data_IF_473046813720
#
_entry.id   IF_473046813720
#
_cell.length_a   1.000
_cell.length_b   1.000
_cell.length_c   1.000
_cell.angle_alpha   90.00
_cell.angle_beta   90.00
_cell.angle_gamma   90.00
#
_symmetry.space_group_name_H-M   'P 1'
#
loop_
_entity.id
_entity.type
_entity.pdbx_description
1 polymer ?
#
# COMPACT_ATOMS: atom_id res chain seq x y z
N UNK A 1 5.21 -12.93 -3.82
CA UNK A 1 5.12 -11.62 -3.15
C UNK A 1 5.34 -10.51 -4.22
N UNK A 2 4.60 -10.15 -5.56
CA UNK A 2 5.04 -8.96 -6.25
C UNK A 2 5.62 -7.93 -5.57
N UNK A 3 6.51 -7.06 -5.92
CA UNK A 3 6.47 -6.16 -4.92
C UNK A 3 6.85 -5.28 -5.99
N UNK A 4 6.27 -3.55 -5.83
CA UNK A 4 6.55 -2.48 -6.71
C UNK A 4 7.58 -2.08 -7.43
N UNK A 5 8.33 -3.30 -8.34
CA UNK A 5 9.53 -3.89 -8.61
C UNK A 5 10.22 -2.60 -10.16
N UNK A 6 9.03 -3.09 -10.93
CA UNK A 6 8.96 -2.36 -12.06
C UNK A 6 9.27 -0.47 -11.69
N UNK A 7 9.59 0.47 -12.94
CA UNK A 7 9.75 1.53 -12.41
C UNK A 7 8.46 2.54 -12.38
N UNK A 8 7.60 1.98 -12.90
CA UNK A 8 6.02 2.35 -12.98
C UNK A 8 5.55 2.15 -11.28
N UNK A 9 5.98 0.87 -10.65
CA UNK A 9 5.55 0.82 -9.27
C UNK A 9 5.99 1.27 -8.46
N UNK A 10 7.43 1.51 -8.79
CA UNK A 10 8.46 2.35 -7.26
C UNK A 10 7.60 4.03 -7.99
N UNK A 11 7.29 4.47 -9.38
CA UNK A 11 6.63 5.43 -9.20
C UNK A 11 5.45 6.14 -8.15
N UNK A 12 4.14 5.06 -8.29
CA UNK A 12 3.34 4.63 -7.64
C UNK A 12 3.15 4.46 -6.20
N UNK A 13 4.15 3.85 -5.72
CA UNK A 13 4.32 3.82 -4.06
C UNK A 13 4.81 4.41 -3.85
N UNK A 14 5.66 5.81 -4.40
CA UNK A 14 5.99 6.98 -4.01
C UNK A 14 4.78 7.99 -3.83
N UNK A 15 3.77 7.67 -4.97
CA UNK A 15 2.78 8.90 -4.78
C UNK A 15 2.20 8.13 -3.71
N UNK A 16 1.91 7.28 -3.46
CA UNK A 16 0.33 6.63 -2.44
C UNK A 16 1.43 6.72 -0.85
N UNK A 17 2.68 6.74 -0.97
CA UNK A 17 3.08 7.33 -0.09
C UNK A 17 3.44 8.84 0.32
N UNK A 18 3.39 9.70 0.00
CA UNK A 18 2.85 10.75 -0.10
C UNK A 18 1.54 10.99 -0.10
N UNK A 19 1.10 10.52 0.30
CA UNK A 19 -0.74 11.10 0.69
C UNK A 19 -0.85 10.57 2.24
N UNK A 20 0.35 10.11 2.74
CA UNK A 20 0.21 9.67 4.29
C UNK A 20 1.53 10.55 4.64
N UNK A 21 0.86 11.00 5.92
CA UNK A 21 2.70 11.78 6.77
C UNK A 21 3.29 11.15 7.11
N UNK A 22 4.59 11.38 7.29
CA UNK A 22 6.12 10.80 7.33
C UNK A 22 6.16 10.45 8.35
N UNK A 23 6.24 9.52 9.10
CA UNK A 23 6.77 9.33 10.26
C UNK A 23 7.88 9.71 11.05
N UNK A 24 7.62 10.64 11.73
CA UNK A 24 8.53 11.95 12.21
C UNK A 24 9.05 10.64 13.98
N UNK A 25 10.41 10.44 13.72
CA UNK A 25 10.34 9.36 14.19
C UNK A 25 11.46 10.20 15.66
N UNK A 26 9.94 10.88 17.01
CA UNK A 26 10.90 11.35 18.06
C UNK A 26 11.75 10.00 18.85
N UNK A 27 12.95 10.55 19.23
CA UNK A 27 13.69 9.48 19.69
C UNK A 27 13.46 9.04 21.23
N UNK A 28 12.55 10.10 21.43
CA UNK A 28 11.63 9.19 23.15
C UNK A 28 11.05 8.76 23.41
N UNK A 29 9.40 8.61 22.40
CA UNK A 29 8.17 7.76 21.96
C UNK A 29 8.40 6.97 21.10
N UNK A 30 8.84 6.01 20.90
CA UNK A 30 7.99 5.12 20.05
C UNK A 30 6.78 4.89 19.69
N UNK A 31 6.34 5.92 18.46
CA UNK A 31 4.38 5.65 18.75
C UNK A 31 4.17 4.42 18.39
N UNK A 32 3.19 3.76 19.14
CA UNK A 32 3.23 2.33 19.23
C UNK A 32 2.55 2.44 17.64
N UNK A 33 2.84 1.36 16.63
CA UNK A 33 2.31 1.63 15.40
C UNK A 33 1.53 0.55 15.46
N UNK A 34 0.19 0.82 16.08
CA UNK A 34 -0.83 0.36 16.06
C UNK A 34 -1.71 0.45 14.68
N UNK A 35 -1.56 1.30 13.64
CA UNK A 35 -2.17 1.42 12.81
C UNK A 35 -1.65 1.06 11.45
N UNK A 36 -1.70 0.23 10.15
CA UNK A 36 -1.01 -0.42 8.91
C UNK A 36 -2.01 -0.36 8.21
N UNK A 37 -1.47 0.24 7.44
CA UNK A 37 -2.22 0.41 5.92
C UNK A 37 -1.16 -0.41 4.89
N UNK A 38 -1.71 -1.45 4.63
CA UNK A 38 -0.89 -2.45 3.55
C UNK A 38 -1.34 -2.19 2.02
N UNK A 39 -0.26 -2.17 1.26
CA UNK A 39 -0.46 -1.99 -0.33
C UNK A 39 0.22 -2.92 -0.58
N UNK A 40 -0.35 -4.02 -1.60
CA UNK A 40 0.62 -4.58 -2.52
C UNK A 40 -0.05 -4.50 -4.24
N UNK A 41 1.12 -4.83 -4.72
CA UNK A 41 1.24 -4.03 -6.44
C UNK A 41 0.65 -5.65 -7.00
N UNK A 42 0.12 -5.85 -7.66
CA UNK A 42 0.49 -7.53 -8.97
C UNK A 42 -0.54 -6.95 -9.96
N UNK A 43 0.19 -7.52 -10.74
CA UNK A 43 -0.87 -7.44 -12.28
C UNK A 43 -1.32 -6.06 -12.58
N UNK A 44 -0.82 -5.33 -12.23
CA UNK A 44 -1.80 -3.84 -12.05
C UNK A 44 -2.52 -3.28 -11.15
N UNK A 45 -2.57 -4.16 -10.50
CA UNK A 45 -3.92 -3.98 -9.26
C UNK A 45 -3.24 -3.62 -8.28
N UNK A 46 -3.57 -2.50 -7.22
CA UNK A 46 -3.05 -2.22 -6.31
C UNK A 46 -3.62 -2.67 -5.02
N UNK A 47 -3.63 -3.64 -4.47
CA UNK A 47 -4.80 -3.87 -3.00
C UNK A 47 -4.40 -3.32 -2.08
N UNK A 48 -5.59 -2.33 -1.39
CA UNK A 48 -5.31 -1.96 -0.46
C UNK A 48 -6.13 -3.10 1.19
N UNK A 49 -5.44 -3.11 2.30
CA UNK A 49 -5.91 -3.58 3.92
C UNK A 49 -5.96 -2.84 4.82
N UNK A 50 -6.59 -2.45 5.37
CA UNK A 50 -6.51 -2.09 6.58
C UNK A 50 -6.26 -2.54 7.75
N UNK A 51 -5.33 -2.43 8.99
CA UNK A 51 -5.44 -3.28 10.14
C UNK A 51 -4.58 -2.77 10.80
N UNK A 52 -5.23 -3.06 12.49
CA UNK A 52 -4.78 -2.55 13.26
C UNK A 52 -3.66 -3.90 14.41
N UNK A 53 -3.13 -3.17 14.56
CA UNK A 53 -1.91 -4.31 15.49
C UNK A 53 -2.21 -4.15 16.53
N UNK A 54 -2.97 -5.30 17.67
CA UNK A 54 -3.45 -5.38 18.87
C UNK A 54 -2.14 -6.15 19.17
N UNK A 55 -1.78 -5.91 20.31
CA UNK A 55 -0.38 -6.51 21.46
C UNK A 55 -1.43 -6.85 22.61
N UNK A 56 -1.53 -8.29 22.33
CA UNK A 56 -2.28 -9.14 23.86
C UNK A 56 -0.60 -8.93 25.20
N UNK A 57 -1.35 -8.10 26.05
CA UNK A 57 -0.30 -7.98 27.54
C UNK A 57 -0.23 -9.34 27.70
N UNK A 58 1.06 -10.18 27.60
CA UNK A 58 1.38 -11.12 28.55
C UNK A 58 1.58 -11.19 29.91
N UNK A 59 0.14 -10.90 30.45
CA UNK A 59 0.28 -11.25 32.27
C UNK A 59 1.24 -12.00 32.49
N UNK A 60 1.96 -11.41 33.57
CA UNK A 60 3.27 -12.73 34.47
C UNK A 60 3.82 -13.35 33.58
N UNK A 61 4.60 -13.00 32.39
CA UNK A 61 5.33 -14.87 31.38
C UNK A 61 6.45 -13.27 30.81
N UNK A 62 7.75 -14.04 30.66
CA UNK A 62 8.32 -13.38 30.20
C UNK A 62 8.20 -13.84 28.99
N UNK A 63 7.84 -14.16 28.08
CA UNK A 63 7.71 -14.12 26.86
C UNK A 63 7.27 -12.91 26.06
N UNK A 64 7.73 -12.64 24.66
CA UNK A 64 7.98 -11.91 24.13
C UNK A 64 5.85 -11.47 23.58
N UNK A 65 5.35 -10.61 23.88
CA UNK A 65 4.00 -10.04 23.23
C UNK A 65 3.66 -10.52 22.34
N UNK A 66 2.73 -11.12 21.97
CA UNK A 66 2.29 -11.58 20.61
C UNK A 66 1.31 -10.44 20.19
N UNK A 67 1.50 -10.11 18.71
CA UNK A 67 1.07 -9.29 18.10
C UNK A 67 0.20 -9.90 17.12
N UNK A 68 -0.62 -10.00 17.32
CA UNK A 68 -1.73 -10.19 16.13
C UNK A 68 -2.96 -8.84 15.20
N UNK A 69 -2.91 -8.99 14.00
CA UNK A 69 -3.43 -8.20 13.10
C UNK A 69 -4.93 -8.56 12.99
N UNK A 70 -5.91 -7.39 13.06
CA UNK A 70 -7.25 -7.02 13.03
C UNK A 70 -7.51 -6.18 11.80
N UNK A 71 -8.46 -6.56 10.77
CA UNK A 71 -8.81 -5.69 9.83
C UNK A 71 -10.07 -5.14 10.18
N UNK A 72 -9.45 -3.32 9.80
CA UNK A 72 -10.44 -2.33 10.72
C UNK A 72 -11.14 -1.16 9.59
N UNK A 73 -10.59 -1.55 8.82
CA UNK A 73 -10.75 -0.40 7.31
C UNK A 73 -11.48 -0.82 6.20
N UNK A 74 -11.56 -0.13 5.22
CA UNK A 74 -12.07 -0.64 4.28
C UNK A 74 -10.78 -1.51 3.64
N UNK A 75 -11.86 -2.38 2.64
CA UNK A 75 -11.06 -3.09 1.33
C UNK A 75 -10.86 -2.57 0.27
N UNK A 76 -10.11 -1.99 -0.40
CA UNK A 76 -10.27 -2.05 -2.13
C UNK A 76 -9.49 -2.31 -2.78
N UNK A 77 -9.37 -2.37 -4.21
CA UNK A 77 -8.29 -2.75 -5.47
C UNK A 77 -8.46 -1.39 -6.28
N UNK A 78 -7.84 -0.73 -6.63
CA UNK A 78 -7.13 -0.23 -7.78
C UNK A 78 -6.60 -0.55 -8.98
N UNK A 79 -7.27 -0.70 -10.17
CA UNK A 79 -6.47 -0.90 -11.26
C UNK A 79 -5.92 0.27 -11.79
N UNK A 80 -4.29 0.35 -11.43
CA UNK A 80 -3.68 1.10 -12.00
C UNK A 80 -3.43 1.43 -13.98
N UNK A 81 -3.98 2.46 -13.90
CA UNK A 81 -3.90 3.44 -14.91
C UNK A 81 -3.16 3.63 -15.80
N UNK A 82 -1.90 3.77 -14.94
CA UNK A 82 -0.81 4.82 -15.90
C UNK A 82 -0.21 5.95 -15.29
N UNK A 83 0.79 7.01 -15.36
CA UNK A 83 0.67 8.29 -14.36
C UNK A 83 1.45 9.14 -15.30
N UNK A 84 0.68 10.26 -14.97
CA UNK A 84 0.77 11.26 -16.02
C UNK A 84 1.64 12.67 -15.16
N UNK A 85 2.51 13.68 -15.44
CA UNK A 85 3.09 14.28 -14.92
C UNK A 85 2.44 15.60 -15.40
N UNK A 86 1.87 16.07 -14.14
CA UNK A 86 1.52 17.99 -15.05
C UNK A 86 2.09 18.70 -14.99
N UNK A 87 2.80 19.36 -15.61
CA UNK A 87 3.85 20.87 -15.25
C UNK A 87 2.76 21.57 -14.92
N UNK A 88 3.19 22.18 -13.36
CA UNK A 88 2.59 23.11 -12.36
C UNK A 88 2.66 24.39 -13.43
N UNK A 89 3.87 25.07 -13.95
CA UNK A 89 3.92 25.94 -14.82
C UNK A 89 2.86 26.44 -15.95
N UNK A 90 2.79 25.28 -16.64
CA UNK A 90 1.77 25.48 -18.03
C UNK A 90 1.10 24.31 -17.83
N UNK A 91 0.40 23.60 -16.86
CA UNK A 91 -0.58 23.02 -17.28
C UNK A 91 -0.51 21.53 -18.13
N UNK A 92 0.40 21.50 -18.77
CA UNK A 92 0.70 20.30 -19.63
C UNK A 92 0.73 19.23 -19.17
N UNK A 93 0.24 17.78 -19.67
CA UNK A 93 0.38 16.74 -19.45
C UNK A 93 1.11 15.92 -19.61
N UNK A 94 2.07 15.51 -19.44
CA UNK A 94 2.76 14.35 -19.92
C UNK A 94 2.88 12.76 -19.32
N UNK A 95 2.26 11.97 -20.20
CA UNK A 95 2.73 10.74 -19.82
C UNK A 95 3.66 10.17 -19.74
N UNK A 96 3.82 9.99 -18.30
CA UNK A 96 4.88 8.91 -17.53
C UNK A 96 5.54 7.57 -17.70
N UNK A 97 3.87 6.62 -17.79
CA UNK A 97 4.14 5.46 -17.79
C UNK A 97 2.49 5.34 -18.20
N UNK A 98 2.16 3.79 -18.90
CA UNK A 98 1.17 3.05 -18.66
C UNK A 98 1.37 2.08 -18.48
N UNK A 99 0.72 0.53 -17.76
CA UNK A 99 0.85 -0.46 -17.85
C UNK A 99 0.66 -1.22 -18.81
N UNK A 100 1.34 -2.43 -19.44
CA UNK A 100 1.15 -3.19 -20.12
C UNK A 100 -0.71 -3.43 -20.82
N UNK A 101 -0.58 -3.21 -22.29
CA UNK A 101 -1.98 -3.66 -23.07
C UNK A 101 -3.16 -4.67 -22.18
N UNK A 102 -2.20 -6.09 -22.31
CA UNK A 102 -2.52 -6.99 -21.33
C UNK A 102 -3.28 -6.88 -19.88
N UNK A 103 -3.18 -5.79 -19.47
CA UNK A 103 -3.84 -5.58 -18.14
C UNK A 103 -4.73 -4.92 -18.01
N UNK A 104 -5.44 -4.46 -19.45
CA UNK A 104 -6.90 -3.99 -19.85
C UNK A 104 -7.78 -5.19 -20.37
N UNK A 105 -6.71 -6.33 -20.83
CA UNK A 105 -8.05 -7.39 -21.45
C UNK A 105 -8.48 -8.16 -20.41
N UNK A 106 -8.00 -8.36 -19.48
CA UNK A 106 -8.46 -9.25 -17.85
C UNK A 106 -9.65 -8.42 -17.34
N UNK A 107 -11.09 -8.23 -17.53
CA UNK A 107 -12.25 -7.68 -16.66
C UNK A 107 -12.71 -9.19 -16.08
N UNK A 108 -12.17 -10.02 -15.80
CA UNK A 108 -13.00 -11.29 -15.00
C UNK A 108 -11.39 -12.08 -14.19
N UNK A 109 -10.17 -11.68 -14.06
CA UNK A 109 -9.47 -11.99 -12.78
C UNK A 109 -10.53 -11.92 -11.85
N UNK A 110 -11.04 -12.84 -11.48
CA UNK A 110 -11.38 -12.95 -10.15
C UNK A 110 -10.35 -12.46 -9.00
N UNK A 111 -11.33 -11.78 -8.20
CA UNK A 111 -10.80 -11.68 -6.90
C UNK A 111 -10.02 -12.06 -6.05
N UNK A 112 -9.08 -12.57 -6.51
CA UNK A 112 -8.53 -13.77 -5.55
C UNK A 112 -7.37 -12.76 -4.84
N UNK A 113 -7.73 -12.29 -3.93
CA UNK A 113 -6.93 -11.40 -2.85
C UNK A 113 -6.03 -12.46 -2.17
N UNK A 114 -4.70 -11.94 -2.60
CA UNK A 114 -3.44 -13.16 -1.50
C UNK A 114 -3.05 -13.10 -0.43
N UNK A 115 -3.65 -14.04 0.23
CA UNK A 115 -2.88 -14.40 1.17
C UNK A 115 -2.37 -13.39 2.23
N UNK A 116 -2.54 -13.07 3.50
CA UNK A 116 -1.93 -12.17 4.83
C UNK A 116 -0.65 -13.02 4.78
#
# INVERSE_FOLDING_TARGET
>A
MARFASQAGLGLSRLIQSLFPKVTHSRTNKPCQKNLAFFQYQDGFVFYRHHWLHSAKAALSEERPKHTRKEVGPRFQLLFKGVKKVSLDTGSLKLICMPPASHYDYPERQLMMPPI
#
